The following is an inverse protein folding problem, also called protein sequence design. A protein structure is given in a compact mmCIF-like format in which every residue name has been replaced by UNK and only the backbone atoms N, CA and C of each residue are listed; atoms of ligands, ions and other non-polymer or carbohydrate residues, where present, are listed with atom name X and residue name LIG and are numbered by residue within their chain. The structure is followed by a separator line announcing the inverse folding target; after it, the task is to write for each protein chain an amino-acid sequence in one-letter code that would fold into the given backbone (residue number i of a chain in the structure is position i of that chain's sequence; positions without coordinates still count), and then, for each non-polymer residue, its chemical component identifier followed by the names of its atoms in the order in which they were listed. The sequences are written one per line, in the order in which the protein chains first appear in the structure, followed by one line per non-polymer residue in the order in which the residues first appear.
data_IF_322670726807
#
_entry.id   IF_322670726807
#
_cell.length_a   1.000
_cell.length_b   1.000
_cell.length_c   1.000
_cell.angle_alpha   90.00
_cell.angle_beta   90.00
_cell.angle_gamma   90.00
#
_symmetry.space_group_name_H-M   'P 1'
#
loop_
_entity.id
_entity.type
_entity.pdbx_description
1 polymer ?
#
# COMPACT_ATOMS: atom_id res chain seq x y z
N UNK A 1 -0.62 -33.19 -0.28
CA UNK A 1 -1.42 -32.98 0.14
C UNK A 1 -1.08 -31.09 -0.53
N UNK A 2 -2.09 -31.16 0.10
CA UNK A 2 -2.35 -29.65 -0.52
C UNK A 2 -1.96 -28.75 0.23
N UNK A 3 -1.23 -28.16 0.06
CA UNK A 3 -0.83 -27.35 0.85
C UNK A 3 -1.87 -26.56 1.14
N UNK A 4 -1.92 -26.46 2.26
CA UNK A 4 -2.93 -25.49 2.09
C UNK A 4 -2.41 -24.54 2.17
N UNK A 5 -2.97 -23.52 1.45
CA UNK A 5 -2.84 -22.54 1.19
C UNK A 5 -3.11 -21.65 2.22
N UNK A 6 -2.53 -20.71 2.84
CA UNK A 6 -3.06 -19.73 3.77
C UNK A 6 -4.16 -19.00 2.89
N UNK A 7 -5.31 -18.49 3.32
CA UNK A 7 -6.01 -17.59 2.74
C UNK A 7 -5.36 -16.33 2.66
N UNK A 8 -5.51 -15.87 1.55
CA UNK A 8 -5.05 -14.33 1.52
C UNK A 8 -4.81 -13.47 2.50
N UNK A 9 -4.45 -12.48 2.91
CA UNK A 9 -5.07 -11.21 3.71
C UNK A 9 -6.08 -10.39 2.86
N UNK A 10 -6.72 -10.47 3.90
CA UNK A 10 -8.18 -9.02 3.15
C UNK A 10 -7.00 -7.54 3.72
N UNK A 11 -7.77 -6.68 2.96
CA UNK A 11 -7.26 -4.91 3.18
C UNK A 11 -8.57 -4.34 3.06
N UNK A 12 -8.61 -3.38 4.02
CA UNK A 12 -9.91 -2.85 3.82
C UNK A 12 -9.39 -1.29 3.91
N UNK A 13 -9.73 -0.79 3.00
CA UNK A 13 -9.75 1.23 2.83
C UNK A 13 -10.82 1.95 3.31
N UNK A 14 -11.62 1.47 4.56
CA UNK A 14 -12.91 2.43 4.50
C UNK A 14 -12.44 2.66 6.02
N UNK A 15 -12.86 3.91 6.25
CA UNK A 15 -12.98 4.02 7.93
C UNK A 15 -13.45 3.28 8.51
N UNK A 16 -15.06 2.69 7.74
CA UNK A 16 -15.98 1.44 8.74
C UNK A 16 -15.56 0.25 8.79
N UNK A 17 -15.22 -0.61 9.19
CA UNK A 17 -15.10 -2.33 8.77
C UNK A 17 -16.54 -2.94 9.02
N UNK A 18 -16.18 -3.56 7.98
CA UNK A 18 -17.72 -4.62 8.10
C UNK A 18 -17.69 -5.25 9.43
N UNK A 19 -18.54 -5.94 9.83
CA UNK A 19 -18.63 -6.97 11.52
C UNK A 19 -18.06 -8.08 10.47
N UNK A 20 -16.62 -8.27 11.85
CA UNK A 20 -15.73 -8.82 11.28
C UNK A 20 -15.53 -9.64 12.68
N UNK A 21 -15.03 -11.05 12.85
CA UNK A 21 -14.48 -11.64 13.81
C UNK A 21 -13.66 -11.52 14.12
N UNK A 22 -12.55 -10.77 14.68
CA UNK A 22 -11.56 -10.62 14.32
C UNK A 22 -10.90 -10.03 15.52
N UNK A 23 -9.71 -9.98 16.18
CA UNK A 23 -9.56 -9.03 17.05
C UNK A 23 -7.83 -7.95 16.83
N UNK A 24 -8.23 -6.90 17.56
CA UNK A 24 -6.95 -6.04 17.23
C UNK A 24 -5.44 -6.28 17.54
N UNK A 25 -4.50 -6.44 16.83
CA UNK A 25 -3.70 -6.78 17.22
C UNK A 25 -2.42 -5.66 17.74
N UNK A 26 -2.64 -4.77 16.55
CA UNK A 26 -1.61 -3.94 16.98
C UNK A 26 -1.87 -2.64 15.84
N UNK A 27 -1.59 -1.38 15.81
CA UNK A 27 -1.00 -0.46 15.11
C UNK A 27 0.29 -0.40 14.19
N UNK A 28 0.62 -0.11 12.65
CA UNK A 28 1.52 -0.43 12.09
C UNK A 28 1.52 0.93 11.00
N UNK A 29 2.50 0.84 10.31
CA UNK A 29 2.81 1.31 8.70
C UNK A 29 3.64 1.33 8.03
N UNK A 30 3.13 1.35 7.22
CA UNK A 30 4.23 0.55 5.63
C UNK A 30 3.98 1.75 4.67
N UNK A 31 5.11 1.57 4.03
CA UNK A 31 5.98 2.67 3.26
C UNK A 31 5.73 1.56 1.65
N UNK A 32 5.87 2.34 1.00
CA UNK A 32 5.64 1.87 -0.92
C UNK A 32 6.41 3.20 -1.45
N UNK A 33 6.57 3.06 -2.69
CA UNK A 33 7.44 4.34 -3.83
C UNK A 33 6.52 3.46 -5.06
N UNK A 34 6.40 4.07 -5.92
CA UNK A 34 5.91 3.65 -7.39
C UNK A 34 7.41 3.97 -7.95
N UNK A 35 7.36 3.30 -9.35
CA UNK A 35 7.83 3.59 -10.46
C UNK A 35 8.69 4.94 -10.55
N UNK A 36 9.99 5.12 -11.06
CA UNK A 36 10.38 6.82 -11.22
C UNK A 36 10.22 6.70 -12.54
N UNK A 37 9.62 7.66 -13.13
CA UNK A 37 8.84 8.06 -14.77
C UNK A 37 10.20 9.74 -14.82
N UNK A 38 10.00 10.22 -15.89
CA UNK A 38 10.60 11.61 -16.86
C UNK A 38 9.93 12.21 -16.56
N UNK A 39 10.91 13.50 -15.84
CA UNK A 39 9.96 14.90 -14.97
C UNK A 39 9.67 15.88 -16.53
N UNK A 40 8.91 15.05 -17.30
CA UNK A 40 8.19 15.86 -19.05
C UNK A 40 7.04 16.38 -17.90
N UNK A 41 7.34 17.69 -19.13
CA UNK A 41 5.60 18.66 -18.73
C UNK A 41 4.59 17.12 -19.79
N UNK A 42 5.15 17.16 -21.06
CA UNK A 42 4.28 16.23 -21.93
C UNK A 42 3.37 14.91 -20.89
N UNK A 43 2.29 14.70 -21.49
CA UNK A 43 1.65 13.27 -20.48
C UNK A 43 1.84 13.86 -19.16
N UNK A 44 2.04 14.32 -19.00
CA UNK A 44 2.52 14.57 -17.13
C UNK A 44 1.53 13.98 -16.46
N UNK A 45 -0.12 14.34 -16.64
CA UNK A 45 -1.04 13.41 -16.04
C UNK A 45 -1.09 12.03 -16.27
N UNK A 46 -0.62 11.46 -17.36
CA UNK A 46 -1.02 9.87 -18.08
C UNK A 46 0.07 9.22 -16.90
N UNK A 47 1.10 9.81 -16.56
CA UNK A 47 2.28 9.26 -16.11
C UNK A 47 2.43 9.38 -14.28
N UNK A 48 1.01 10.12 -13.78
CA UNK A 48 1.13 10.42 -12.90
C UNK A 48 -0.27 9.15 -12.20
N UNK A 49 -1.12 9.34 -12.97
CA UNK A 49 -1.62 8.10 -12.89
C UNK A 49 -1.69 6.29 -12.91
N UNK A 50 -0.39 6.84 -13.78
CA UNK A 50 0.77 5.26 -13.81
C UNK A 50 1.27 4.92 -12.60
N UNK A 51 1.93 6.22 -11.90
CA UNK A 51 2.26 5.92 -10.51
C UNK A 51 1.62 6.17 -9.30
N UNK A 52 0.31 6.28 -9.57
CA UNK A 52 -0.57 6.14 -8.64
C UNK A 52 -1.08 4.75 -8.45
N UNK A 53 -0.94 3.95 -9.81
CA UNK A 53 -1.71 2.88 -9.91
C UNK A 53 -0.41 1.86 -9.48
N UNK A 54 0.69 1.81 -9.75
CA UNK A 54 1.63 1.69 -9.61
C UNK A 54 1.85 1.38 -8.02
N UNK A 55 2.09 2.82 -7.13
CA UNK A 55 2.30 2.92 -5.84
C UNK A 55 0.96 2.22 -4.91
N UNK A 56 0.12 1.78 -5.53
CA UNK A 56 -1.13 1.08 -4.67
C UNK A 56 -1.24 -0.30 -5.38
N UNK A 57 -0.39 -0.98 -5.87
CA UNK A 57 -0.24 -1.65 -6.30
C UNK A 57 0.73 -2.73 -5.54
N UNK A 58 2.03 -1.32 -5.08
CA UNK A 58 3.17 -1.97 -4.34
C UNK A 58 2.47 -2.37 -2.94
N UNK A 59 1.55 -0.83 -2.33
CA UNK A 59 1.28 -1.25 -1.41
C UNK A 59 0.56 -1.84 -0.60
N UNK A 60 -0.13 -2.88 -1.59
CA UNK A 60 -1.23 -3.69 -1.36
C UNK A 60 -0.32 -4.91 -1.36
N UNK A 61 0.69 -5.57 -2.35
CA UNK A 61 1.46 -6.28 -2.01
C UNK A 61 2.30 -6.19 -0.57
N UNK A 62 3.15 -5.02 -0.56
CA UNK A 62 3.44 -5.04 1.26
C UNK A 62 2.73 -5.00 2.32
N UNK A 63 0.96 -4.62 1.52
CA UNK A 63 0.49 -4.89 3.00
C UNK A 63 0.37 -6.41 3.23
N UNK A 64 0.18 -7.44 2.27
CA UNK A 64 0.04 -8.62 2.19
C UNK A 64 0.99 -9.40 3.13
N UNK A 65 2.15 -8.57 2.72
CA UNK A 65 3.37 -9.53 3.17
C UNK A 65 3.23 -9.03 5.24
N UNK A 66 3.23 -7.95 4.69
CA UNK A 66 3.46 -7.49 6.62
C UNK A 66 2.17 -8.26 7.14
N UNK A 67 0.87 -8.47 6.97
CA UNK A 67 -0.20 -9.30 7.40
C UNK A 67 0.05 -10.72 7.53
N UNK A 68 0.53 -11.59 6.87
CA UNK A 68 1.44 -12.83 7.00
C UNK A 68 2.15 -12.73 7.54
N UNK A 69 3.08 -11.83 7.87
CA UNK A 69 4.42 -11.93 8.28
C UNK A 69 4.43 -11.62 10.08
N UNK A 70 3.34 -10.77 10.20
CA UNK A 70 2.62 -10.70 11.74
C UNK A 70 1.74 -11.65 12.04
N UNK A 71 1.54 -12.56 11.30
CA UNK A 71 0.33 -13.78 11.63
C UNK A 71 -1.16 -13.31 11.96
N UNK A 72 -1.20 -12.28 10.91
CA UNK A 72 -2.63 -11.73 10.91
C UNK A 72 -3.74 -12.10 9.69
N UNK A 73 -4.78 -11.48 9.51
CA UNK A 73 -5.71 -11.70 8.78
C UNK A 73 -5.88 -10.95 7.46
N UNK A 74 -6.29 -9.65 8.08
CA UNK A 74 -6.86 -8.52 7.86
C UNK A 74 -6.43 -7.51 8.30
N UNK A 75 -6.26 -6.23 7.35
CA UNK A 75 -5.66 -4.52 7.44
C UNK A 75 -6.67 -3.63 7.67
N UNK A 76 -6.91 -2.89 8.32
CA UNK A 76 -7.31 -1.67 7.82
C UNK A 76 -6.97 -0.58 7.93
N UNK A 77 -6.92 -0.08 6.81
CA UNK A 77 -5.94 1.46 6.40
C UNK A 77 -6.99 2.45 7.38
N UNK A 78 -6.24 3.15 7.78
CA UNK A 78 -6.90 4.36 8.99
C UNK A 78 -6.15 5.58 7.77
N UNK A 79 -5.31 5.84 7.33
CA UNK A 79 -4.74 6.51 7.10
C UNK A 79 -3.57 6.69 5.87
N UNK A 80 -3.38 7.37 5.04
CA UNK A 80 -2.49 7.80 4.02
C UNK A 80 -2.13 9.32 3.43
N UNK A 81 -0.73 8.75 3.25
CA UNK A 81 -0.31 9.96 3.00
C UNK A 81 0.53 10.39 1.87
N UNK A 82 0.37 10.56 0.65
CA UNK A 82 1.39 10.25 -0.70
C UNK A 82 1.85 11.94 -1.07
N UNK A 83 2.97 11.54 -1.27
CA UNK A 83 3.71 12.73 -1.77
C UNK A 83 4.64 12.59 -3.01
N UNK A 84 4.33 13.36 -3.73
CA UNK A 84 5.30 13.47 -4.93
C UNK A 84 7.23 13.78 -4.70
N UNK A 85 7.63 13.17 -5.26
CA UNK A 85 9.34 12.99 -4.83
C UNK A 85 9.94 13.15 -6.05
N UNK A 86 11.17 14.17 -6.14
CA UNK A 86 11.94 14.88 -7.26
C UNK A 86 13.30 14.17 -7.21
N UNK A 87 14.08 13.70 -8.10
CA UNK A 87 15.55 13.78 -8.25
C UNK A 87 15.82 15.09 -8.94
N UNK A 88 16.32 16.08 -8.94
CA UNK A 88 16.78 17.23 -9.49
C UNK A 88 18.42 16.89 -10.10
N UNK A 89 18.96 15.36 -10.53
CA UNK A 89 19.80 14.92 -10.81
C UNK A 89 19.62 14.04 -12.04
N UNK A 90 18.96 13.06 -12.16
CA UNK A 90 17.87 12.34 -12.61
C UNK A 90 17.36 13.01 -13.86
N UNK A 91 16.26 14.35 -12.97
CA UNK A 91 15.33 14.59 -13.66
C UNK A 91 13.84 13.71 -13.70
N UNK A 92 14.06 12.71 -12.65
CA UNK A 92 12.74 11.53 -12.30
C UNK A 92 12.23 11.92 -11.22
N UNK A 93 10.69 11.55 -11.55
CA UNK A 93 10.11 12.01 -10.47
C UNK A 93 9.21 10.51 -9.36
N UNK A 94 8.20 10.76 -8.38
CA UNK A 94 7.62 9.62 -8.41
C UNK A 94 7.11 9.27 -7.19
N UNK A 95 6.05 9.05 -6.73
CA UNK A 95 5.05 9.18 -5.76
C UNK A 95 6.04 8.00 -4.72
N UNK A 96 5.22 8.60 -3.23
CA UNK A 96 5.92 7.85 -2.30
C UNK A 96 4.85 7.72 -1.47
N UNK A 97 4.10 6.58 -0.89
CA UNK A 97 2.96 6.71 0.11
C UNK A 97 3.27 5.95 1.66
N UNK A 98 2.47 6.47 2.62
CA UNK A 98 2.77 5.89 3.91
C UNK A 98 1.21 5.83 3.90
N UNK A 99 1.00 4.53 4.92
CA UNK A 99 -0.02 4.15 4.85
C UNK A 99 -0.09 3.28 6.26
N UNK A 100 -1.66 4.21 7.50
CA UNK A 100 -1.21 3.90 8.48
C UNK A 100 -2.22 2.67 8.76
N UNK A 101 -1.82 1.64 9.32
CA UNK A 101 -3.16 0.49 9.38
C UNK A 101 -3.11 -0.56 10.60
N UNK A 102 -4.45 -1.02 10.64
CA UNK A 102 -4.91 -1.57 12.33
C UNK A 102 -4.63 -3.32 11.87
N UNK A 103 -3.46 -4.17 12.04
CA UNK A 103 -3.73 -5.38 12.42
C UNK A 103 -4.54 -6.35 12.76
N UNK A 104 -5.74 -6.77 11.94
CA UNK A 104 -6.19 -7.80 12.81
C UNK A 104 -6.26 -9.23 12.71
N UNK A 105 -6.64 -10.10 13.45
CA UNK A 105 -6.40 -11.31 14.09
C UNK A 105 -7.44 -11.92 13.88
#
# INVERSE_FOLDING_TARGET
MRRETADPAVIYWHRELPPLKAEVVGEHTVEATSHRVPGTIAHRDELWDQCYTDLMAETRRRLEQEVLRLEGRFAHVLDESIDSKHDDVSGESWLHGRFKYILLR
#
